data_IF_394031471957
#
_entry.id   IF_394031471957
#
_cell.length_a   1.000
_cell.length_b   1.000
_cell.length_c   1.000
_cell.angle_alpha   90.00
_cell.angle_beta   90.00
_cell.angle_gamma   90.00
#
_symmetry.space_group_name_H-M   'P 1'
#
loop_
_entity.id
_entity.type
_entity.pdbx_description
1 polymer ?
#
# COMPACT_ATOMS: atom_id res chain seq x y z
N UNK A 1 2.27 15.10 -17.49
CA UNK A 1 1.84 13.98 -16.55
C UNK A 1 3.65 13.37 -16.80
N UNK A 2 4.20 13.31 -15.65
CA UNK A 2 5.87 13.44 -15.66
C UNK A 2 6.56 12.26 -16.85
N UNK A 3 7.10 12.56 -17.35
CA UNK A 3 8.27 11.39 -18.54
C UNK A 3 9.62 11.28 -18.22
N UNK A 4 9.95 10.71 -18.47
CA UNK A 4 11.50 10.01 -18.13
C UNK A 4 12.00 9.57 -19.87
N UNK A 5 12.95 10.44 -20.60
CA UNK A 5 13.25 10.05 -21.95
C UNK A 5 14.48 9.34 -21.90
N UNK A 6 14.34 8.31 -22.54
CA UNK A 6 15.63 7.37 -22.68
C UNK A 6 16.38 7.39 -24.09
N UNK A 7 17.40 7.49 -24.46
CA UNK A 7 18.11 7.36 -25.89
C UNK A 7 17.93 5.87 -25.87
N UNK A 8 17.87 5.43 -27.22
CA UNK A 8 18.04 3.73 -27.72
C UNK A 8 19.75 3.37 -27.16
N UNK A 9 20.39 3.79 -27.11
CA UNK A 9 21.78 3.39 -26.31
C UNK A 9 21.91 3.37 -24.92
N UNK A 10 21.19 4.18 -24.20
CA UNK A 10 21.32 4.31 -22.43
C UNK A 10 20.40 3.74 -22.23
N UNK A 11 18.98 3.18 -23.20
CA UNK A 11 17.88 1.88 -22.96
C UNK A 11 18.43 0.67 -22.73
N UNK A 12 19.35 0.83 -23.75
CA UNK A 12 19.98 -1.19 -23.98
C UNK A 12 21.36 -1.24 -23.03
N UNK A 13 22.13 0.01 -22.69
CA UNK A 13 22.93 0.21 -22.05
C UNK A 13 22.41 -0.50 -20.13
N UNK A 14 21.51 0.20 -20.50
CA UNK A 14 20.50 0.07 -18.64
C UNK A 14 20.28 -1.47 -18.35
N UNK A 15 19.28 -1.84 -19.52
CA UNK A 15 18.80 -3.29 -19.30
C UNK A 15 19.46 -4.34 -19.59
N UNK A 16 20.66 -4.38 -20.30
CA UNK A 16 21.93 -5.26 -20.02
C UNK A 16 22.97 -4.79 -18.64
N UNK A 17 22.80 -4.27 -18.34
CA UNK A 17 23.48 -3.73 -17.03
C UNK A 17 22.65 -4.16 -15.41
N UNK A 18 21.20 -3.71 -15.62
CA UNK A 18 20.62 -3.86 -13.90
C UNK A 18 19.53 -4.99 -15.16
N UNK A 19 18.64 -5.62 -13.62
CA UNK A 19 17.42 -6.23 -14.06
C UNK A 19 16.27 -5.20 -13.99
N UNK A 20 15.55 -5.57 -14.98
CA UNK A 20 14.36 -4.52 -15.48
C UNK A 20 13.94 -4.06 -14.10
N UNK A 21 13.25 -5.11 -13.32
CA UNK A 21 12.95 -4.51 -11.93
C UNK A 21 13.41 -3.67 -11.31
N UNK A 22 14.67 -3.32 -11.19
CA UNK A 22 15.82 -2.54 -10.44
C UNK A 22 15.85 -1.04 -11.05
N UNK A 23 16.02 -1.15 -12.30
CA UNK A 23 15.95 0.18 -12.90
C UNK A 23 14.18 0.75 -13.61
N UNK A 24 13.00 -0.41 -13.27
CA UNK A 24 11.83 0.35 -13.16
C UNK A 24 11.56 0.70 -11.82
N UNK A 25 12.37 0.49 -10.65
CA UNK A 25 12.16 1.12 -8.96
C UNK A 25 12.83 2.45 -9.40
N UNK A 26 14.45 2.62 -9.71
CA UNK A 26 15.19 3.66 -9.92
C UNK A 26 14.51 4.65 -10.89
N UNK A 27 14.16 4.55 -11.88
CA UNK A 27 13.30 5.68 -12.52
C UNK A 27 12.31 5.50 -12.30
N UNK A 28 11.10 5.09 -11.18
CA UNK A 28 9.86 5.41 -10.94
C UNK A 28 9.52 4.75 -12.38
N UNK A 29 8.93 4.24 -12.88
CA UNK A 29 8.63 3.76 -14.11
C UNK A 29 7.99 2.46 -13.97
N UNK A 30 6.98 1.95 -15.01
CA UNK A 30 6.87 0.59 -14.66
C UNK A 30 7.67 -0.42 -15.62
N UNK A 31 7.96 -1.88 -15.26
CA UNK A 31 8.40 -2.72 -15.61
C UNK A 31 8.01 -3.24 -17.24
N UNK A 32 6.64 -2.92 -17.51
CA UNK A 32 5.99 -3.20 -18.49
C UNK A 32 6.14 -1.99 -19.78
N UNK A 33 6.55 -0.71 -19.42
CA UNK A 33 6.56 0.48 -19.96
C UNK A 33 8.23 0.07 -20.36
N UNK A 34 8.87 -0.16 -19.69
CA UNK A 34 10.68 -0.56 -20.09
C UNK A 34 10.57 -1.51 -21.11
N UNK A 35 9.60 -2.80 -21.31
CA UNK A 35 9.78 -3.75 -22.19
C UNK A 35 9.21 -3.58 -23.24
N UNK A 36 7.97 -2.44 -23.53
CA UNK A 36 7.27 -1.66 -24.77
C UNK A 36 8.23 -0.93 -25.21
N UNK A 37 9.15 -0.37 -24.46
CA UNK A 37 10.26 0.65 -25.05
C UNK A 37 11.31 -0.12 -25.75
N UNK A 38 11.81 -1.41 -25.22
CA UNK A 38 12.73 -2.15 -26.10
C UNK A 38 12.54 -2.30 -27.26
N UNK A 39 11.30 -3.14 -26.79
CA UNK A 39 10.27 -3.67 -28.23
C UNK A 39 10.05 -3.06 -29.40
N UNK A 40 9.70 -1.38 -28.99
CA UNK A 40 9.63 -0.55 -30.08
C UNK A 40 10.99 0.30 -30.91
N UNK A 41 11.75 0.17 -29.83
CA UNK A 41 13.27 0.54 -30.04
C UNK A 41 13.90 -1.00 -30.52
N UNK A 42 13.45 -1.59 -30.98
CA UNK A 42 14.12 -3.17 -31.70
C UNK A 42 15.49 -3.42 -30.83
N UNK A 43 15.48 -3.07 -29.05
CA UNK A 43 16.57 -3.53 -28.35
C UNK A 43 16.55 -5.33 -27.79
N UNK A 44 17.50 -5.80 -28.02
CA UNK A 44 17.15 -7.14 -27.52
C UNK A 44 17.30 -7.07 -26.29
N UNK A 45 16.27 -8.09 -25.37
CA UNK A 45 16.38 -7.50 -23.83
C UNK A 45 16.99 -8.97 -23.32
N UNK A 46 18.32 -9.17 -22.35
CA UNK A 46 18.29 -10.42 -21.73
C UNK A 46 17.45 -11.61 -21.24
N UNK A 47 17.48 -12.62 -21.45
CA UNK A 47 16.57 -13.66 -21.18
C UNK A 47 16.57 -13.83 -19.93
N UNK A 48 15.71 -14.53 -19.09
CA UNK A 48 16.27 -14.84 -17.55
C UNK A 48 17.31 -15.14 -17.27
N UNK A 49 17.58 -16.47 -18.30
CA UNK A 49 18.94 -17.35 -17.68
C UNK A 49 20.62 -15.96 -17.41
N UNK A 50 19.88 -15.37 -18.21
CA UNK A 50 21.35 -14.23 -17.89
C UNK A 50 21.75 -13.72 -16.75
N UNK A 51 20.62 -13.82 -15.75
CA UNK A 51 20.34 -12.80 -14.71
C UNK A 51 20.56 -13.59 -13.71
N UNK A 52 20.86 -14.84 -13.86
CA UNK A 52 20.75 -16.25 -12.47
C UNK A 52 22.31 -16.23 -12.68
N UNK A 53 22.92 -15.96 -13.63
CA UNK A 53 24.42 -16.36 -13.92
C UNK A 53 24.99 -15.68 -13.40
N UNK A 54 26.12 -15.35 -12.92
CA UNK A 54 27.30 -15.22 -12.09
C UNK A 54 27.99 -14.22 -12.89
N UNK A 55 28.52 -12.90 -12.69
CA UNK A 55 29.10 -11.56 -13.80
C UNK A 55 29.58 -12.34 -14.46
N UNK A 56 30.81 -12.72 -14.27
CA UNK A 56 31.68 -13.58 -15.10
C UNK A 56 31.50 -14.99 -16.10
N UNK A 57 29.92 -15.46 -16.17
CA UNK A 57 29.83 -16.39 -17.08
C UNK A 57 28.53 -15.91 -17.54
N UNK A 58 28.14 -14.50 -17.36
CA UNK A 58 27.23 -13.66 -18.83
C UNK A 58 27.47 -14.15 -20.41
N UNK A 59 27.28 -14.61 -20.93
CA UNK A 59 27.10 -14.61 -22.29
C UNK A 59 27.37 -13.28 -23.03
N UNK A 60 27.90 -12.96 -24.02
CA UNK A 60 27.99 -12.08 -24.72
C UNK A 60 27.27 -11.15 -25.11
N UNK A 61 27.04 -9.48 -25.00
CA UNK A 61 25.79 -9.17 -25.14
C UNK A 61 25.72 -8.35 -26.42
N UNK A 62 24.78 -9.34 -26.96
CA UNK A 62 24.40 -8.75 -28.34
C UNK A 62 24.36 -7.24 -29.22
N UNK A 63 25.41 -7.17 -30.02
CA UNK A 63 24.99 -5.74 -30.55
C UNK A 63 24.23 -5.41 -30.91
N UNK A 64 23.86 -4.32 -30.92
CA UNK A 64 22.92 -3.61 -31.46
C UNK A 64 23.02 -2.77 -32.60
N UNK A 65 21.69 -3.17 -33.37
CA UNK A 65 21.67 -3.49 -34.86
C UNK A 65 21.50 -1.86 -35.57
N UNK A 66 22.38 -1.81 -36.51
CA UNK A 66 22.66 -0.21 -36.88
C UNK A 66 21.54 0.35 -37.98
N UNK A 67 20.33 -0.76 -38.26
CA UNK A 67 20.04 -0.36 -39.76
C UNK A 67 17.94 0.10 -39.00
N UNK A 68 18.45 0.23 -37.52
CA UNK A 68 17.14 0.76 -37.08
C UNK A 68 16.84 2.17 -37.19
N UNK A 69 15.72 2.74 -38.19
CA UNK A 69 15.70 3.94 -38.73
C UNK A 69 14.36 4.58 -37.98
N UNK A 70 14.10 3.93 -36.65
CA UNK A 70 12.87 4.35 -35.98
C UNK A 70 13.81 5.83 -34.85
N UNK A 71 12.38 6.00 -34.01
CA UNK A 71 13.17 7.87 -33.16
C UNK A 71 14.34 7.00 -32.12
N UNK A 72 15.21 7.74 -32.48
CA UNK A 72 16.18 8.09 -31.49
C UNK A 72 16.49 7.68 -29.63
N UNK A 73 15.04 7.88 -29.35
CA UNK A 73 14.52 8.73 -27.89
C UNK A 73 13.32 7.85 -28.00
N UNK A 74 12.70 7.58 -26.57
CA UNK A 74 11.64 6.73 -26.48
C UNK A 74 11.32 7.50 -24.64
N UNK A 75 10.05 8.33 -24.31
CA UNK A 75 9.85 8.62 -23.48
C UNK A 75 8.73 7.57 -22.53
N UNK A 76 8.78 7.29 -21.40
CA UNK A 76 8.44 6.73 -20.58
C UNK A 76 7.39 7.16 -19.17
N UNK A 77 5.81 7.23 -19.30
CA UNK A 77 5.84 7.74 -18.05
C UNK A 77 5.88 7.31 -16.92
N UNK A 78 6.60 8.18 -16.08
CA UNK A 78 6.75 7.59 -14.67
C UNK A 78 5.44 7.16 -14.10
N UNK A 79 5.32 6.00 -12.92
CA UNK A 79 4.64 6.12 -12.17
C UNK A 79 4.58 7.31 -11.26
N UNK A 80 3.52 8.11 -11.20
CA UNK A 80 2.78 8.37 -10.36
C UNK A 80 2.27 7.72 -9.37
N UNK A 81 2.82 8.14 -7.54
CA UNK A 81 2.56 7.43 -6.63
C UNK A 81 0.94 7.32 -6.75
N UNK A 82 0.29 6.68 -7.14
CA UNK A 82 -1.03 7.15 -7.14
C UNK A 82 -1.82 7.54 -5.83
N UNK A 83 -2.14 8.74 -5.79
CA UNK A 83 -2.70 9.71 -5.51
C UNK A 83 -3.66 10.58 -6.20
N UNK A 84 -5.02 10.90 -5.96
CA UNK A 84 -6.21 9.85 -6.23
C UNK A 84 -6.69 10.48 -7.79
N UNK A 85 -7.13 9.39 -8.46
CA UNK A 85 -8.22 8.97 -9.06
C UNK A 85 -7.98 10.13 -10.24
N UNK A 86 -7.50 9.70 -11.45
CA UNK A 86 -7.90 10.45 -12.93
C UNK A 86 -9.06 10.11 -12.98
N UNK A 87 -10.15 10.48 -13.67
CA UNK A 87 -10.95 10.32 -14.17
C UNK A 87 -11.36 9.79 -15.82
N UNK A 88 -10.88 8.92 -16.22
CA UNK A 88 -10.85 7.69 -17.26
C UNK A 88 -12.00 7.71 -17.23
N UNK A 89 -12.51 8.10 -18.77
CA UNK A 89 -14.10 7.75 -19.02
C UNK A 89 -14.36 6.18 -18.97
N UNK A 90 -13.69 5.41 -18.49
CA UNK A 90 -13.94 3.96 -18.01
C UNK A 90 -13.78 3.48 -16.73
N UNK A 91 -15.09 3.89 -15.95
CA UNK A 91 -14.94 3.48 -14.43
C UNK A 91 -14.12 2.18 -14.15
N UNK A 92 -13.05 1.99 -13.30
CA UNK A 92 -12.70 0.77 -13.13
C UNK A 92 -13.40 0.23 -11.81
N UNK A 93 -13.14 -0.91 -11.98
CA UNK A 93 -13.73 -1.50 -10.92
C UNK A 93 -13.75 -0.80 -9.19
N UNK A 94 -12.52 -0.29 -9.06
CA UNK A 94 -12.32 -0.01 -7.60
C UNK A 94 -13.27 1.43 -7.77
N UNK A 95 -12.79 2.57 -8.61
CA UNK A 95 -14.15 3.66 -8.97
C UNK A 95 -15.59 3.32 -9.16
N UNK A 96 -16.07 2.53 -9.30
CA UNK A 96 -17.53 2.12 -9.62
C UNK A 96 -17.47 1.27 -8.25
N UNK A 97 -17.01 0.82 -7.03
CA UNK A 97 -16.99 0.31 -5.28
C UNK A 97 -17.31 2.12 -4.51
N UNK A 98 -16.21 2.82 -4.86
CA UNK A 98 -16.36 4.02 -4.36
C UNK A 98 -17.64 4.98 -4.90
N UNK A 99 -18.03 4.86 -5.42
CA UNK A 99 -18.82 5.44 -6.52
C UNK A 99 -20.48 5.12 -5.46
N UNK A 100 -20.10 3.22 -5.44
CA UNK A 100 -21.23 2.53 -4.83
C UNK A 100 -21.60 2.79 -3.22
N UNK A 101 -20.63 3.14 -2.68
CA UNK A 101 -20.20 3.15 -1.31
C UNK A 101 -20.74 4.76 -1.19
N UNK A 102 -20.16 5.79 -1.96
CA UNK A 102 -20.70 7.19 -2.27
C UNK A 102 -22.10 7.66 -2.07
N UNK A 103 -22.58 6.86 -2.89
CA UNK A 103 -23.68 7.43 -3.23
C UNK A 103 -25.05 6.67 -1.97
N UNK A 104 -24.42 5.80 -1.32
CA UNK A 104 -25.68 4.85 -0.39
C UNK A 104 -25.47 5.63 0.56
N UNK A 105 -26.77 6.86 0.89
CA UNK A 105 -26.95 7.90 1.73
C UNK A 105 -27.14 7.62 3.23
N UNK A 106 -27.19 5.46 3.56
CA UNK A 106 -27.04 5.21 5.34
C UNK A 106 -25.36 4.62 5.41
N UNK A 107 -24.51 4.53 4.52
CA UNK A 107 -23.31 4.24 4.85
C UNK A 107 -22.03 4.84 5.36
N UNK A 108 -21.87 4.74 6.61
CA UNK A 108 -20.94 5.85 7.47
C UNK A 108 -19.40 6.20 6.73
N UNK A 109 -19.73 6.23 5.61
CA UNK A 109 -18.35 6.55 4.56
C UNK A 109 -17.78 7.95 4.97
N UNK A 110 -17.72 8.59 6.05
CA UNK A 110 -16.98 9.99 6.77
C UNK A 110 -16.69 9.64 8.20
N UNK A 111 -15.11 9.78 8.30
CA UNK A 111 -14.59 9.88 9.38
C UNK A 111 -14.93 10.99 10.05
N UNK A 112 -16.08 11.03 11.50
CA UNK A 112 -16.57 12.15 12.41
C UNK A 112 -15.02 13.03 13.21
N UNK A 113 -15.40 13.84 13.44
CA UNK A 113 -14.19 14.89 14.28
C UNK A 113 -14.47 14.31 16.10
N UNK A 114 -15.24 14.06 16.33
CA UNK A 114 -15.44 12.99 17.62
C UNK A 114 -15.94 12.25 17.62
N UNK A 115 -15.90 10.83 18.30
CA UNK A 115 -16.38 9.45 18.85
C UNK A 115 -17.52 9.67 18.79
N UNK A 116 -18.29 8.87 18.38
CA UNK A 116 -20.05 9.22 18.36
C UNK A 116 -20.51 7.65 18.42
N UNK A 117 -20.84 7.29 19.33
CA UNK A 117 -21.48 5.84 19.66
C UNK A 117 -20.02 4.81 19.02
N UNK A 118 -19.16 4.93 19.74
CA UNK A 118 -18.04 4.07 19.01
C UNK A 118 -18.30 2.56 19.35
N UNK A 119 -17.72 1.52 18.37
CA UNK A 119 -17.54 0.11 18.54
C UNK A 119 -17.34 -0.60 19.56
N UNK A 120 -17.85 -1.44 20.40
CA UNK A 120 -17.44 -2.29 21.58
C UNK A 120 -15.85 -2.12 21.94
N UNK A 121 -14.76 -2.67 20.59
CA UNK A 121 -13.56 -2.79 20.44
C UNK A 121 -12.51 -1.05 20.66
N UNK A 122 -13.23 -0.51 20.21
CA UNK A 122 -13.03 0.97 20.08
C UNK A 122 -13.04 1.48 21.50
N UNK A 123 -14.81 1.01 22.36
CA UNK A 123 -14.59 1.61 23.44
C UNK A 123 -13.52 0.69 24.67
N UNK A 124 -13.11 -0.54 24.29
CA UNK A 124 -12.01 -1.26 24.76
C UNK A 124 -10.56 -0.74 25.24
N UNK A 125 -10.38 -0.46 23.44
CA UNK A 125 -9.09 -0.07 23.43
C UNK A 125 -9.02 1.69 23.98
N UNK A 126 -10.07 2.16 23.84
CA UNK A 126 -9.95 3.91 24.38
C UNK A 126 -9.78 3.68 25.82
N UNK A 127 -10.64 3.36 26.70
CA UNK A 127 -10.11 2.64 27.86
C UNK A 127 -9.00 2.45 28.58
N UNK A 128 -8.34 1.24 27.27
CA UNK A 128 -6.66 0.96 27.47
C UNK A 128 -5.95 1.82 27.59
N UNK A 129 -5.91 2.61 26.65
CA UNK A 129 -5.24 4.05 26.62
C UNK A 129 -5.30 4.96 27.27
N UNK A 130 -6.62 5.31 27.65
CA UNK A 130 -6.46 6.51 29.27
C UNK A 130 -6.22 5.90 30.23
N UNK A 131 -6.22 4.30 30.99
CA UNK A 131 -5.57 3.99 31.58
C UNK A 131 -4.02 3.93 31.30
N UNK A 132 -3.75 3.51 30.73
CA UNK A 132 -1.99 2.96 30.29
C UNK A 132 -1.27 4.61 30.49
N UNK A 133 -1.85 6.59 29.87
CA UNK A 133 -1.59 7.41 30.20
C UNK A 133 -1.67 7.28 31.70
N UNK A 134 -2.66 7.28 32.55
CA UNK A 134 -2.47 7.18 33.81
C UNK A 134 -2.08 6.32 35.04
N UNK A 135 -1.15 5.61 34.44
CA UNK A 135 -0.43 4.47 34.90
C UNK A 135 -1.51 3.46 35.91
N UNK A 136 -2.48 3.37 35.70
CA UNK A 136 -3.70 3.18 36.82
C UNK A 136 -3.69 1.31 36.19
N UNK A 137 -3.94 0.44 36.80
CA UNK A 137 -4.00 -1.19 36.29
C UNK A 137 -5.39 -0.89 35.11
N UNK A 138 -4.50 -1.44 34.53
CA UNK A 138 -5.90 -2.18 33.04
C UNK A 138 -6.26 -3.24 33.03
N UNK A 139 -7.72 -3.15 32.82
CA UNK A 139 -8.13 -4.64 32.91
C UNK A 139 -8.62 -5.22 31.68
N UNK A 140 -8.20 -4.28 30.60
CA UNK A 140 -8.38 -4.65 29.29
C UNK A 140 -7.09 -5.62 28.75
N UNK A 141 -7.23 -6.70 27.69
CA UNK A 141 -6.10 -7.52 27.49
C UNK A 141 -6.15 -7.14 25.81
N UNK A 142 -4.74 -7.78 25.55
CA UNK A 142 -4.41 -7.51 23.95
C UNK A 142 -5.41 -8.20 23.21
N UNK A 143 -6.29 -9.21 23.13
CA UNK A 143 -7.41 -9.80 22.73
C UNK A 143 -8.34 -8.64 22.81
N UNK A 144 -8.70 -7.93 23.29
CA UNK A 144 -9.92 -7.05 23.72
C UNK A 144 -9.65 -5.51 22.95
N UNK A 145 -8.26 -5.12 22.59
CA UNK A 145 -8.50 -3.66 22.18
C UNK A 145 -7.64 -4.06 20.56
N UNK A 146 -7.96 -2.94 19.58
CA UNK A 146 -6.93 -2.85 18.68
C UNK A 146 -5.81 -2.37 18.76
N UNK A 147 -4.22 -3.39 18.30
CA UNK A 147 -3.15 -2.58 18.14
C UNK A 147 -2.60 -1.62 17.57
N UNK A 148 -3.07 -0.09 17.96
CA UNK A 148 -2.05 1.16 17.63
C UNK A 148 -0.62 1.20 17.85
N UNK A 149 -0.05 1.36 17.05
CA UNK A 149 1.60 1.97 17.20
C UNK A 149 1.74 3.76 16.73
N UNK A 150 0.94 4.12 17.71
CA UNK A 150 0.80 5.83 17.48
C UNK A 150 1.10 6.45 18.65
N UNK A 151 1.46 7.59 18.71
CA UNK A 151 1.77 8.36 19.79
C UNK A 151 0.63 8.86 20.58
N UNK A 152 1.14 9.10 22.11
CA UNK A 152 -0.95 9.40 22.83
C UNK A 152 -1.21 10.49 22.49
N UNK A 153 -0.86 11.62 21.76
CA UNK A 153 -1.56 12.55 21.46
C UNK A 153 -2.36 12.60 20.27
N UNK A 154 -2.00 11.35 19.61
CA UNK A 154 -2.88 10.84 18.34
C UNK A 154 -3.72 9.73 18.24
N UNK A 155 -3.76 8.95 19.72
CA UNK A 155 -4.63 8.26 19.64
C UNK A 155 -5.98 8.33 19.88
N UNK A 156 -6.37 9.66 19.91
CA UNK A 156 -7.58 9.74 19.35
C UNK A 156 -8.65 10.10 17.87
N UNK A 157 -7.27 10.66 17.39
CA UNK A 157 -7.22 10.88 15.97
C UNK A 157 -7.36 9.12 15.27
N UNK A 158 -6.40 8.55 15.91
CA UNK A 158 -6.34 6.60 15.39
C UNK A 158 -8.06 5.95 15.81
N UNK A 159 -8.04 6.39 17.04
CA UNK A 159 -9.50 6.04 17.50
C UNK A 159 -10.74 5.84 16.54
N UNK A 160 -10.81 6.87 16.07
CA UNK A 160 -11.75 7.87 14.80
C UNK A 160 -11.92 7.57 13.80
N UNK A 161 -10.75 7.16 13.20
CA UNK A 161 -10.69 6.54 11.83
C UNK A 161 -10.76 4.90 12.07
N UNK A 162 -9.99 4.40 12.80
CA UNK A 162 -10.43 3.04 13.47
C UNK A 162 -12.07 2.60 13.21
N UNK A 163 -12.68 3.64 14.37
CA UNK A 163 -14.06 3.39 14.64
C UNK A 163 -14.96 3.57 13.61
N UNK A 164 -14.74 4.25 12.46
CA UNK A 164 -15.28 4.94 11.09
C UNK A 164 -15.12 3.48 9.99
N UNK A 165 -13.91 3.09 10.09
CA UNK A 165 -12.97 2.06 9.08
C UNK A 165 -14.36 0.38 9.91
N UNK A 166 -14.13 0.54 10.67
CA UNK A 166 -14.89 -0.68 11.21
C UNK A 166 -16.68 -0.92 11.54
N UNK A 167 -17.08 0.20 11.20
CA UNK A 167 -18.49 0.82 11.42
C UNK A 167 -18.71 0.50 9.83
N UNK A 168 -17.82 0.98 8.66
CA UNK A 168 -18.15 1.03 7.61
C UNK A 168 -18.07 -0.31 6.87
N UNK A 169 -16.81 -0.84 7.42
CA UNK A 169 -17.08 -2.68 6.76
C UNK A 169 -17.95 -3.60 7.05
N UNK A 170 -17.98 -3.03 8.74
CA UNK A 170 -19.67 -3.77 9.59
C UNK A 170 -20.68 -3.34 8.48
N UNK A 171 -21.55 -2.08 8.08
CA UNK A 171 -22.10 -1.84 6.90
C UNK A 171 -22.31 -2.77 5.71
N UNK A 172 -20.92 -2.91 4.91
CA UNK A 172 -20.53 -3.36 4.30
C UNK A 172 -21.37 -5.39 3.97
N UNK A 173 -21.03 -5.52 5.44
CA UNK A 173 -21.06 -7.00 5.82
C UNK A 173 -19.93 -7.75 5.59
N UNK A 174 -18.80 -6.79 5.84
CA UNK A 174 -17.75 -7.26 6.37
C UNK A 174 -17.16 -7.60 8.10
N UNK A 175 -16.62 -8.02 8.60
CA UNK A 175 -16.14 -8.02 9.77
C UNK A 175 -14.49 -8.03 10.79
N UNK A 176 -14.65 -7.07 11.60
CA UNK A 176 -13.41 -6.78 11.98
C UNK A 176 -13.61 -7.73 13.37
N UNK A 177 -12.00 -8.47 13.42
CA UNK A 177 -11.92 -9.38 14.43
C UNK A 177 -10.53 -9.24 14.81
N UNK A 178 -10.39 -10.20 15.91
CA UNK A 178 -8.93 -10.82 16.62
C UNK A 178 -8.70 -12.27 16.12
N UNK A 179 -7.21 -12.03 14.99
CA UNK A 179 -7.53 -14.01 15.05
C UNK A 179 -6.16 -14.13 16.66
N UNK A 180 -6.19 -15.75 16.50
CA UNK A 180 -5.89 -16.51 17.61
C UNK A 180 -5.04 -15.90 18.37
N UNK A 181 -4.07 -15.25 17.45
CA UNK A 181 -2.52 -15.02 17.63
C UNK A 181 -2.40 -13.36 18.24
N UNK A 182 -3.71 -12.67 18.23
CA UNK A 182 -4.13 -11.21 18.86
C UNK A 182 -3.99 -10.50 17.89
N UNK A 183 -3.33 -10.77 16.64
CA UNK A 183 -3.82 -9.54 15.09
C UNK A 183 -4.87 -9.26 14.99
N UNK A 184 -4.71 -7.68 14.64
CA UNK A 184 -6.21 -7.07 13.89
C UNK A 184 -6.73 -7.77 12.42
N UNK A 185 -7.45 -8.26 12.51
CA UNK A 185 -7.99 -8.78 11.12
C UNK A 185 -9.39 -8.56 10.06
N UNK A 186 -9.73 -8.35 9.22
CA UNK A 186 -10.58 -8.12 8.61
C UNK A 186 -10.81 -9.32 7.43
N UNK A 187 -12.22 -9.85 8.20
CA UNK A 187 -12.88 -11.02 7.40
C UNK A 187 -13.42 -10.36 6.66
N UNK A 188 -13.59 -10.22 5.53
CA UNK A 188 -13.70 -10.23 4.33
C UNK A 188 -15.13 -11.22 3.22
N UNK A 189 -15.94 -11.29 3.18
CA UNK A 189 -16.90 -12.54 2.29
C UNK A 189 -16.71 -13.75 3.48
N UNK A 190 -16.90 -13.78 4.27
CA UNK A 190 -17.11 -14.88 5.25
C UNK A 190 -15.74 -15.59 5.12
N UNK A 191 -14.97 -15.55 4.89
CA UNK A 191 -13.74 -16.56 4.15
C UNK A 191 -12.29 -16.03 4.55
N UNK A 192 -11.93 -14.81 3.86
CA UNK A 192 -10.89 -13.99 3.44
C UNK A 192 -10.15 -13.12 4.41
N UNK A 193 -9.48 -13.53 5.39
CA UNK A 193 -8.96 -12.74 6.33
C UNK A 193 -7.69 -12.09 5.51
N UNK A 194 -7.67 -10.41 6.04
CA UNK A 194 -7.14 -9.31 5.77
C UNK A 194 -6.38 -9.15 7.09
N UNK A 195 -5.21 -9.00 7.11
CA UNK A 195 -4.65 -8.60 8.73
C UNK A 195 -4.72 -6.83 8.74
N UNK A 196 -4.31 -6.25 9.51
CA UNK A 196 -4.50 -4.38 9.16
C UNK A 196 -3.86 -4.38 10.78
N UNK A 197 -3.38 -2.96 10.17
CA UNK A 197 -2.49 -2.04 11.27
C UNK A 197 -1.88 -0.92 10.62
N UNK A 198 -2.90 -0.52 11.93
CA UNK A 198 -2.68 1.48 11.79
C UNK A 198 -1.35 1.69 12.37
N UNK A 199 -0.30 2.28 12.02
CA UNK A 199 0.53 3.08 12.74
C UNK A 199 1.05 4.45 12.16
N UNK A 200 1.63 5.16 13.39
CA UNK A 200 2.23 6.38 12.84
C UNK A 200 3.20 6.28 11.94
N UNK A 201 4.53 6.99 11.27
CA UNK A 201 5.39 6.71 10.61
C UNK A 201 6.54 7.34 11.83
N UNK A 202 7.73 7.01 11.89
CA UNK A 202 8.66 6.89 12.51
C UNK A 202 9.93 7.57 11.97
N UNK A 203 10.27 8.74 12.25
CA UNK A 203 11.79 9.15 11.45
C UNK A 203 12.72 9.19 12.28
N UNK A 204 14.14 8.69 11.65
CA UNK A 204 14.91 8.17 12.72
C UNK A 204 15.68 9.55 12.97
N UNK A 205 16.12 9.66 14.30
CA UNK A 205 17.04 10.51 14.68
C UNK A 205 18.83 10.06 14.25
N UNK A 206 19.40 11.21 13.67
CA UNK A 206 20.71 11.02 13.70
C UNK A 206 21.48 10.69 15.30
N UNK A 207 22.11 9.88 15.70
CA UNK A 207 22.92 9.47 17.58
C UNK A 207 23.63 10.99 17.01
N UNK A 208 23.56 11.35 17.96
CA UNK A 208 24.31 12.55 18.70
C UNK A 208 25.68 12.19 19.24
N UNK A 209 26.15 11.29 19.50
CA UNK A 209 27.25 10.74 19.73
C UNK A 209 27.76 9.68 19.27
N UNK A 210 29.55 8.83 19.45
CA UNK A 210 29.45 7.70 18.95
C UNK A 210 28.57 6.50 19.29
N UNK A 211 27.43 6.40 19.58
CA UNK A 211 26.30 5.28 19.99
C UNK A 211 25.77 4.86 18.44
N UNK A 212 26.29 3.17 18.42
CA UNK A 212 25.05 2.79 17.29
C UNK A 212 23.37 2.53 17.18
N UNK A 213 22.94 3.94 18.62
CA UNK A 213 21.74 3.14 18.36
C UNK A 213 20.83 4.69 17.58
N UNK A 214 20.22 4.09 17.03
CA UNK A 214 18.93 5.15 16.51
C UNK A 214 17.68 5.59 17.26
N UNK A 215 17.62 7.04 17.55
CA UNK A 215 16.64 7.03 17.99
C UNK A 215 15.45 7.49 16.90
N UNK A 216 14.02 7.29 17.19
CA UNK A 216 13.21 7.39 16.69
C UNK A 216 12.16 8.24 16.88
N UNK A 217 11.23 8.78 15.98
CA UNK A 217 10.09 9.92 16.88
C UNK A 217 9.12 10.03 16.11
N UNK A 218 7.94 9.61 16.64
CA UNK A 218 6.49 9.46 16.25
C UNK A 218 6.41 10.95 15.10
N UNK A 219 6.03 11.04 13.82
CA UNK A 219 5.94 12.05 12.49
C UNK A 219 4.46 12.25 12.95
N UNK A 220 3.21 12.19 13.85
CA UNK A 220 1.87 12.29 13.41
C UNK A 220 1.72 11.78 11.89
N UNK A 221 2.04 11.00 11.39
CA UNK A 221 1.60 10.92 10.07
C UNK A 221 1.16 9.36 10.43
N UNK A 222 0.01 8.78 9.77
CA UNK A 222 -0.58 7.86 10.23
C UNK A 222 -0.31 6.98 8.37
N UNK A 223 -0.28 5.58 8.99
CA UNK A 223 0.02 4.72 7.99
C UNK A 223 -0.93 3.79 8.45
N UNK A 224 -1.97 3.42 7.37
CA UNK A 224 -2.79 1.98 7.31
C UNK A 224 -2.35 0.78 6.55
N UNK A 225 -1.96 -0.08 7.18
CA UNK A 225 -1.15 -1.52 6.38
C UNK A 225 -1.65 -2.28 6.58
N UNK A 226 -1.98 -2.58 5.61
CA UNK A 226 -2.75 -4.11 4.98
C UNK A 226 -1.58 -5.39 4.58
N UNK A 227 -1.94 -6.54 5.18
CA UNK A 227 -1.39 -8.19 4.88
C UNK A 227 -2.51 -9.16 4.64
N UNK A 228 -1.94 -10.02 3.08
CA UNK A 228 -2.69 -11.29 2.99
C UNK A 228 -1.31 -11.70 2.46
N UNK A 229 -1.26 -12.92 2.60
CA UNK A 229 0.21 -13.90 2.39
C UNK A 229 1.38 -12.88 2.54
N UNK A 230 2.13 -12.86 1.17
CA UNK A 230 2.91 -11.91 0.45
C UNK A 230 2.91 -10.82 0.04
N UNK A 231 1.31 -10.23 -0.44
CA UNK A 231 1.08 -9.43 -0.47
C UNK A 231 0.61 -8.14 0.56
N UNK A 232 1.25 -7.39 0.46
CA UNK A 232 1.35 -5.96 1.31
C UNK A 232 0.63 -4.59 0.63
N UNK A 233 0.16 -3.80 1.23
CA UNK A 233 -0.27 -2.47 1.19
C UNK A 233 -0.20 -1.58 1.91
N UNK A 234 -0.29 -0.68 1.97
CA UNK A 234 -0.21 0.70 2.78
C UNK A 234 -0.31 2.16 1.97
N UNK A 235 -1.56 2.80 3.04
CA UNK A 235 -2.37 3.95 2.80
C UNK A 235 -1.02 4.71 4.09
N UNK A 236 -0.81 6.02 3.49
CA UNK A 236 -0.17 6.92 4.28
C UNK A 236 -0.46 8.43 3.75
N UNK A 237 -0.71 9.09 5.89
CA UNK A 237 -1.26 10.35 5.05
C UNK A 237 -0.43 11.24 3.82
N UNK A 238 -1.04 12.08 3.23
CA UNK A 238 -0.19 12.65 2.51
C UNK A 238 -0.46 14.10 2.23
N UNK A 239 -0.98 15.06 0.94
CA UNK A 239 -1.78 15.92 0.89
C UNK A 239 -3.04 16.39 1.71
N UNK A 240 -3.86 14.93 1.74
CA UNK A 240 -5.05 14.14 2.33
C UNK A 240 -4.81 13.52 3.50
N UNK A 241 -5.60 13.65 4.45
CA UNK A 241 -5.10 12.76 5.55
C UNK A 241 -5.94 11.49 5.07
N UNK A 242 -5.67 10.40 5.98
CA UNK A 242 -6.04 9.16 6.07
C UNK A 242 -7.57 9.18 5.81
N UNK A 243 -8.67 9.53 6.69
CA UNK A 243 -9.64 10.18 7.05
C UNK A 243 -10.27 10.47 5.55
N UNK A 244 -9.93 10.70 4.60
CA UNK A 244 -10.47 11.58 3.42
C UNK A 244 -10.59 9.97 2.46
N UNK A 245 -9.93 8.87 2.23
CA UNK A 245 -9.22 7.68 2.14
C UNK A 245 -10.40 6.85 2.32
N UNK A 246 -10.95 6.91 3.57
CA UNK A 246 -11.98 5.76 4.05
C UNK A 246 -12.63 4.96 2.68
N UNK A 247 -13.39 5.23 1.98
CA UNK A 247 -14.44 5.22 0.93
C UNK A 247 -13.61 4.35 0.24
N UNK A 248 -12.10 4.79 -0.67
CA UNK A 248 -10.69 3.91 -1.38
C UNK A 248 -10.35 2.82 -0.29
N UNK A 249 -10.44 3.19 0.63
CA UNK A 249 -9.62 2.26 1.48
C UNK A 249 -10.99 0.60 1.28
N UNK A 250 -11.89 0.83 1.59
CA UNK A 250 -12.99 -0.06 2.04
C UNK A 250 -13.19 -0.32 0.72
N UNK A 251 -13.23 -0.43 -0.81
CA UNK A 251 -13.47 -0.41 -1.78
C UNK A 251 -12.17 -1.30 -2.17
N UNK A 252 -10.79 -0.90 -1.88
CA UNK A 252 -9.79 -1.79 -2.33
C UNK A 252 -9.86 -2.71 -1.64
N UNK A 253 -10.26 -2.73 -0.19
CA UNK A 253 -10.28 -4.14 0.31
C UNK A 253 -11.13 -5.27 -0.07
N UNK A 254 -12.14 -4.89 -0.28
CA UNK A 254 -13.46 -5.52 -1.41
C UNK A 254 -12.59 -6.11 -2.69
N UNK A 255 -12.21 -5.23 -3.45
CA UNK A 255 -11.35 -5.88 -4.32
C UNK A 255 -10.65 -6.87 -4.10
N UNK A 256 -9.75 -6.64 -3.58
CA UNK A 256 -8.21 -7.83 -2.89
C UNK A 256 -8.91 -9.05 -2.11
N UNK A 257 -10.46 -8.69 -1.38
CA UNK A 257 -10.92 -10.26 -1.19
C UNK A 257 -11.88 -10.80 -2.47
N UNK A 258 -12.42 -10.38 -3.55
CA UNK A 258 -13.00 -10.87 -4.97
C UNK A 258 -11.78 -11.34 -5.40
N UNK A 259 -10.37 -10.79 -5.63
CA UNK A 259 -9.38 -11.53 -6.17
C UNK A 259 -8.82 -13.28 -5.26
N UNK A 260 -8.56 -12.42 -4.54
CA UNK A 260 -8.43 -13.53 -3.60
C UNK A 260 -9.27 -14.91 -3.83
N UNK A 261 -10.66 -14.35 -3.63
CA UNK A 261 -11.53 -15.69 -3.88
C UNK A 261 -11.83 -16.09 -4.99
N UNK A 262 -10.95 -15.66 -6.08
CA UNK A 262 -11.10 -15.90 -7.97
C UNK A 262 -10.67 -17.38 -7.87
N UNK A 263 -9.26 -16.46 -7.01
CA UNK A 263 -7.84 -17.03 -7.01
C UNK A 263 -7.83 -18.76 -6.24
N UNK A 264 -8.50 -18.38 -5.07
CA UNK A 264 -9.04 -20.19 -4.32
C UNK A 264 -9.44 -20.83 -5.27
N UNK A 265 -10.64 -20.70 -5.83
CA UNK A 265 -11.63 -21.04 -6.67
C UNK A 265 -10.56 -21.80 -7.76
N UNK A 266 -9.97 -21.03 -8.18
CA UNK A 266 -9.10 -21.54 -9.86
C UNK A 266 -8.36 -22.34 -9.35
N UNK A 267 -7.73 -22.84 -7.60
CA UNK A 267 -6.75 -23.69 -7.53
C UNK A 267 -7.00 -25.01 -6.93
N UNK A 268 -8.51 -25.08 -6.82
CA UNK A 268 -9.34 -26.17 -7.14
C UNK A 268 -9.70 -27.06 -7.93
#
# INVERSE_FOLDING_TARGET
MDKITFTRLELYNLVWKFPIIQIAKHYEISSMGIKNACEKMQIPLPGSKHWIRLNYERKSIPKLSGDYKGNSQISILRKMYESPLRKTARSTPLIALIESIESDSKAPSKVLEFLNNPTGIIRKTQNYWNHAELNRNVSETPEEIIQLSVDQKNTNRALRFMDALIKLLEYRGHQFKKSNDNRDIILMHKEIEIDIHLREALKRIPPKTNKDSADYIFTGEFILQIKKGSYKKEWRDGKLPLENNLTAIVAKLELIAVEEKQWKEASF
#
